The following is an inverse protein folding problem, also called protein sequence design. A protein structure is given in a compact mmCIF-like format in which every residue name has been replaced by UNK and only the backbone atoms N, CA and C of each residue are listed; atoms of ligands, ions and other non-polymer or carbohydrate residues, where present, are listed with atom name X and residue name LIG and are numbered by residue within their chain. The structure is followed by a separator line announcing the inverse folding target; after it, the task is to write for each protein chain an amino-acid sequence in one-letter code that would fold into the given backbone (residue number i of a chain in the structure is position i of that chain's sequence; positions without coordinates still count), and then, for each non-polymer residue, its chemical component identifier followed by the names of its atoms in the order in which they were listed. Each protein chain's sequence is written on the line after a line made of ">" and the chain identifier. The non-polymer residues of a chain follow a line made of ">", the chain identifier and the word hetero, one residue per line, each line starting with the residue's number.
data_IF_590289421479
#
_entry.id   IF_590289421479
#
_cell.length_a   1.000
_cell.length_b   1.000
_cell.length_c   1.000
_cell.angle_alpha   90.00
_cell.angle_beta   90.00
_cell.angle_gamma   90.00
#
_symmetry.space_group_name_H-M   'P 1'
#
loop_
_entity.id
_entity.type
_entity.pdbx_description
1 polymer ?
#
# COMPACT_ATOMS: atom_id res chain seq x y z
N UNK A 1 20.63 0.23 -29.81
CA UNK A 1 19.72 0.81 -29.24
C UNK A 1 20.24 1.13 -27.82
N UNK A 2 20.17 2.76 -27.47
CA UNK A 2 21.04 2.47 -25.65
C UNK A 2 20.04 1.86 -24.62
N UNK A 3 20.83 1.01 -23.91
CA UNK A 3 20.16 0.81 -22.30
C UNK A 3 19.79 1.73 -21.55
N UNK A 4 18.59 1.20 -20.69
CA UNK A 4 18.30 1.79 -19.19
C UNK A 4 19.23 1.24 -18.26
N UNK A 5 20.51 2.49 -17.67
CA UNK A 5 21.69 2.00 -16.83
C UNK A 5 20.47 2.24 -15.12
N UNK A 6 20.96 1.55 -14.13
CA UNK A 6 20.71 1.76 -13.36
C UNK A 6 20.72 3.48 -12.47
N UNK A 7 20.17 3.90 -10.99
CA UNK A 7 20.51 5.38 -10.66
C UNK A 7 21.31 5.30 -9.79
N UNK A 8 22.37 6.55 -9.98
CA UNK A 8 23.26 6.47 -8.84
C UNK A 8 23.29 7.18 -8.06
N UNK A 9 23.54 6.77 -6.95
CA UNK A 9 23.02 7.28 -4.67
C UNK A 9 22.99 8.90 -5.04
N UNK A 10 23.73 9.50 -6.07
CA UNK A 10 23.78 11.18 -6.11
C UNK A 10 22.71 11.39 -6.79
N UNK A 11 21.96 10.88 -7.69
CA UNK A 11 20.71 11.60 -8.22
C UNK A 11 19.28 10.63 -7.22
N UNK A 12 19.40 10.30 -6.04
CA UNK A 12 18.37 9.91 -5.68
C UNK A 12 17.69 10.82 -4.64
N UNK A 13 16.14 10.95 -4.80
CA UNK A 13 15.29 11.87 -4.34
C UNK A 13 15.27 10.89 -2.64
N UNK A 14 16.16 11.74 -2.19
CA UNK A 14 16.10 11.06 -0.34
C UNK A 14 14.26 10.79 0.13
N UNK A 15 13.26 12.06 0.01
CA UNK A 15 12.31 12.36 0.45
C UNK A 15 10.84 10.93 0.04
N UNK A 16 11.44 10.47 -1.39
CA UNK A 16 10.69 9.38 -2.40
C UNK A 16 10.91 8.01 -1.20
N UNK A 17 12.00 8.20 -0.84
CA UNK A 17 12.23 6.83 -0.23
C UNK A 17 12.09 6.79 0.94
N UNK A 18 12.12 8.19 1.62
CA UNK A 18 11.48 8.34 2.97
C UNK A 18 9.98 8.04 3.09
N UNK A 19 9.02 8.18 2.03
CA UNK A 19 7.77 8.23 1.71
C UNK A 19 7.28 6.46 1.66
N UNK A 20 8.45 6.13 0.82
CA UNK A 20 7.95 4.45 0.90
C UNK A 20 8.16 4.08 1.89
N UNK A 21 9.41 4.29 3.09
CA UNK A 21 9.19 3.66 4.06
C UNK A 21 8.19 3.80 5.27
N UNK A 22 7.92 4.65 5.45
CA UNK A 22 6.68 5.29 6.24
C UNK A 22 5.56 4.49 5.53
N UNK A 23 5.31 4.39 3.97
CA UNK A 23 3.93 3.55 4.01
C UNK A 23 4.07 2.11 4.35
N UNK A 24 5.27 1.55 4.22
CA UNK A 24 5.33 0.17 4.79
C UNK A 24 5.45 -0.19 6.00
N UNK A 25 5.27 0.72 6.93
CA UNK A 25 4.92 0.70 8.50
C UNK A 25 3.61 0.76 8.27
N UNK A 26 2.92 1.51 7.58
CA UNK A 26 1.27 1.56 7.71
C UNK A 26 0.70 0.12 6.94
N UNK A 27 1.13 0.35 6.09
CA UNK A 27 0.58 -1.27 5.37
C UNK A 27 1.12 -2.44 6.01
N UNK A 28 2.12 -2.55 6.83
CA UNK A 28 2.34 -3.29 7.58
C UNK A 28 1.38 -3.74 8.94
N UNK A 29 1.25 -2.81 9.93
CA UNK A 29 0.31 -2.46 10.77
C UNK A 29 -0.93 -2.90 10.73
N UNK A 30 -1.83 -2.43 9.15
CA UNK A 30 -2.59 -2.98 8.67
C UNK A 30 -2.76 -4.51 8.69
N UNK A 31 -1.92 -5.07 7.81
CA UNK A 31 -1.25 -6.34 7.15
C UNK A 31 -1.34 -7.15 8.60
N UNK A 32 -0.98 -6.93 9.48
CA UNK A 32 -0.72 -7.45 10.88
C UNK A 32 -1.89 -7.97 11.59
N UNK A 33 -3.10 -7.53 11.17
CA UNK A 33 -4.44 -7.91 11.52
C UNK A 33 -5.05 -8.95 10.73
N UNK A 34 -4.28 -8.85 9.22
CA UNK A 34 -4.90 -9.92 8.57
C UNK A 34 -4.07 -11.33 8.45
N UNK A 35 -2.51 -11.12 9.27
CA UNK A 35 -1.94 -12.23 9.62
C UNK A 35 -2.25 -12.79 10.74
N UNK A 36 -3.36 -12.42 11.82
CA UNK A 36 -3.23 -12.73 12.79
C UNK A 36 -4.73 -13.07 12.55
N UNK A 37 -5.79 -12.54 12.53
CA UNK A 37 -7.56 -12.83 11.86
C UNK A 37 -7.91 -13.10 10.54
N UNK A 38 -9.20 -13.60 10.53
CA UNK A 38 -10.01 -13.70 9.42
C UNK A 38 -10.50 -12.48 8.65
N UNK A 39 -10.16 -11.52 8.59
CA UNK A 39 -10.14 -10.20 8.08
C UNK A 39 -11.04 -10.11 7.42
N UNK A 40 -11.32 -10.84 6.24
CA UNK A 40 -12.59 -10.98 5.32
C UNK A 40 -13.89 -11.34 5.83
N UNK A 41 -13.73 -11.78 7.13
CA UNK A 41 -15.43 -12.78 7.23
C UNK A 41 -15.92 -11.86 8.85
N UNK A 42 -15.02 -11.45 8.76
CA UNK A 42 -15.63 -11.00 10.56
C UNK A 42 -16.11 -9.42 10.45
N UNK A 43 -17.72 -9.13 11.05
CA UNK A 43 -17.78 -7.54 11.46
C UNK A 43 -16.55 -6.70 12.62
N UNK A 44 -15.97 -5.66 11.77
CA UNK A 44 -14.41 -5.30 12.38
C UNK A 44 -15.32 -4.36 13.82
N UNK A 45 -16.13 -3.59 13.49
CA UNK A 45 -16.84 -3.42 14.90
C UNK A 45 -17.45 -3.65 16.32
N UNK A 46 -17.56 -5.33 16.00
CA UNK A 46 -17.61 -5.73 16.72
C UNK A 46 -16.90 -7.04 17.01
N UNK A 47 -16.06 -7.28 16.56
CA UNK A 47 -14.98 -8.47 17.06
C UNK A 47 -14.19 -7.97 18.10
N UNK A 48 -13.71 -6.94 18.09
CA UNK A 48 -12.99 -6.43 19.05
C UNK A 48 -13.36 -5.88 20.10
N UNK A 49 -14.36 -6.21 20.73
CA UNK A 49 -15.25 -5.92 21.87
C UNK A 49 -15.16 -4.94 22.29
N UNK A 50 -15.32 -4.99 23.95
CA UNK A 50 -14.88 -3.86 24.95
C UNK A 50 -13.85 -4.33 25.56
N UNK A 51 -12.73 -4.30 24.94
CA UNK A 51 -11.15 -4.92 25.31
C UNK A 51 -10.30 -3.51 25.36
N UNK A 52 -9.22 -3.92 25.76
CA UNK A 52 -8.36 -3.05 25.37
C UNK A 52 -7.63 -2.79 23.88
N UNK A 53 -8.78 -3.34 22.89
CA UNK A 53 -8.30 -3.34 21.60
C UNK A 53 -9.18 -2.67 20.68
N UNK A 54 -10.15 -1.89 21.64
CA UNK A 54 -11.24 -0.93 20.73
C UNK A 54 -10.73 0.54 20.46
N UNK A 55 -10.05 0.98 21.16
CA UNK A 55 -9.62 2.19 21.17
C UNK A 55 -7.97 1.89 20.18
N UNK A 56 -7.47 0.81 20.21
CA UNK A 56 -6.24 0.65 19.01
C UNK A 56 -6.78 0.11 17.86
N UNK A 57 -8.02 -0.55 17.66
CA UNK A 57 -8.45 -0.78 16.49
C UNK A 57 -9.26 0.79 15.85
N UNK A 58 -9.91 1.49 16.83
CA UNK A 58 -10.07 2.56 16.02
C UNK A 58 -8.90 3.70 15.82
N UNK A 59 -7.92 3.59 16.34
CA UNK A 59 -6.71 4.50 16.01
C UNK A 59 -6.45 3.61 14.87
N UNK A 60 -5.98 2.51 14.61
CA UNK A 60 -5.86 1.72 13.36
C UNK A 60 -6.60 2.20 12.02
N UNK A 61 -7.84 2.15 12.56
CA UNK A 61 -8.88 2.46 10.89
C UNK A 61 -8.91 3.73 10.65
N UNK A 62 -8.82 4.75 11.59
CA UNK A 62 -8.93 5.74 10.99
C UNK A 62 -7.58 6.47 10.75
N UNK A 63 -6.34 6.24 11.12
CA UNK A 63 -5.09 7.14 10.96
C UNK A 63 -4.24 5.87 9.73
N UNK A 64 -4.50 4.63 9.79
CA UNK A 64 -3.64 3.78 9.07
C UNK A 64 -4.40 3.02 7.68
N UNK A 65 -5.62 2.24 8.20
CA UNK A 65 -6.48 1.64 7.54
C UNK A 65 -6.26 2.54 5.97
N UNK A 66 -6.48 1.89 4.94
CA UNK A 66 -6.58 2.35 3.80
C UNK A 66 -6.25 3.80 3.21
N UNK A 67 -5.12 4.09 4.44
CA UNK A 67 -3.84 5.31 4.28
C UNK A 67 -2.51 5.31 3.33
N UNK A 68 -2.21 4.26 3.87
CA UNK A 68 -0.59 4.15 2.91
C UNK A 68 -0.76 3.45 2.10
N UNK A 69 -1.93 2.76 1.66
CA UNK A 69 -2.07 1.91 0.44
C UNK A 69 -2.27 2.87 -1.18
N UNK A 70 -2.81 3.97 -0.97
CA UNK A 70 -2.66 4.87 -2.22
C UNK A 70 -1.54 6.07 -1.99
N UNK A 71 -0.74 6.38 -0.68
CA UNK A 71 0.14 6.89 -0.45
C UNK A 71 1.27 5.97 -1.61
N UNK A 72 1.45 4.83 -1.36
CA UNK A 72 2.63 3.78 -1.97
C UNK A 72 2.16 3.75 -3.58
N UNK A 73 0.72 3.69 -3.66
CA UNK A 73 0.11 3.59 -4.86
C UNK A 73 0.46 4.94 -6.10
N UNK A 74 0.53 5.73 -5.21
CA UNK A 74 1.14 7.53 -5.64
C UNK A 74 2.68 6.89 -6.31
N UNK A 75 3.17 6.64 -5.16
CA UNK A 75 4.89 6.50 -5.03
C UNK A 75 5.14 5.97 -5.94
N UNK A 76 4.71 4.48 -6.90
CA UNK A 76 5.08 3.60 -7.51
C UNK A 76 4.77 4.25 -9.12
N UNK A 77 3.24 4.77 -9.25
CA UNK A 77 3.22 5.54 -10.59
C UNK A 77 4.21 6.94 -10.91
N UNK A 78 4.42 7.52 -9.53
CA UNK A 78 5.79 8.58 -9.24
C UNK A 78 7.10 8.19 -9.83
N UNK A 79 7.31 6.92 -9.55
CA UNK A 79 8.49 5.84 -9.75
C UNK A 79 8.33 5.51 -11.70
N UNK A 80 7.44 5.26 -12.17
CA UNK A 80 7.66 4.75 -13.53
C UNK A 80 7.70 5.80 -14.62
N UNK A 81 6.63 7.15 -13.94
CA UNK A 81 6.91 8.56 -14.64
C UNK A 81 8.35 9.26 -14.73
N UNK A 82 8.72 8.89 -13.30
CA UNK A 82 10.57 9.34 -12.95
C UNK A 82 11.84 8.42 -14.15
N UNK A 83 11.29 7.31 -14.15
CA UNK A 83 12.03 6.63 -15.00
C UNK A 83 11.69 6.64 -16.40
N UNK A 84 10.37 6.95 -17.12
CA UNK A 84 10.24 7.34 -18.22
C UNK A 84 10.82 8.73 -18.25
N UNK A 85 10.54 9.93 -18.16
CA UNK A 85 11.44 10.66 -18.40
C UNK A 85 12.81 11.28 -18.15
N UNK A 86 13.20 9.90 -17.77
CA UNK A 86 14.56 10.05 -17.07
C UNK A 86 15.37 9.31 -18.91
N UNK A 87 14.55 8.43 -18.98
CA UNK A 87 14.37 7.53 -20.13
C UNK A 87 14.72 8.34 -21.73
N UNK A 88 14.03 9.35 -21.43
CA UNK A 88 13.49 10.60 -22.82
C UNK A 88 15.17 11.19 -22.40
N UNK A 89 14.99 11.50 -21.78
CA UNK A 89 16.78 12.77 -21.63
C UNK A 89 17.79 11.85 -21.84
N UNK A 90 17.87 10.41 -21.98
CA UNK A 90 19.04 9.95 -22.01
C UNK A 90 18.89 9.28 -23.39
N UNK A 91 17.79 8.97 -24.41
CA UNK A 91 17.26 8.84 -25.77
C UNK A 91 17.47 6.91 -25.42
N UNK A 92 17.03 6.56 -24.28
CA UNK A 92 17.16 4.73 -24.51
C UNK A 92 15.68 4.86 -24.15
N UNK A 93 15.56 2.96 -24.69
CA UNK A 93 14.52 2.42 -24.80
C UNK A 93 13.82 2.02 -23.66
N UNK A 94 12.53 2.72 -23.28
CA UNK A 94 11.82 2.55 -21.90
C UNK A 94 10.54 1.39 -21.61
N UNK A 95 9.85 1.24 -22.86
CA UNK A 95 8.86 0.28 -22.87
C UNK A 95 9.13 -1.07 -22.77
N UNK A 96 10.13 -1.61 -23.36
CA UNK A 96 10.58 -3.40 -23.23
C UNK A 96 11.33 -3.08 -21.77
N UNK A 97 12.29 -2.21 -21.35
CA UNK A 97 12.44 -2.29 -19.79
C UNK A 97 11.41 -2.26 -18.96
N UNK A 98 10.31 -1.47 -19.05
CA UNK A 98 9.29 -1.32 -18.16
C UNK A 98 7.91 -2.59 -18.13
N UNK A 99 7.98 -2.80 -19.31
CA UNK A 99 6.97 -4.03 -19.59
C UNK A 99 7.89 -5.70 -19.00
N UNK A 100 9.09 -5.63 -18.80
CA UNK A 100 9.85 -6.91 -17.97
C UNK A 100 9.92 -6.91 -16.80
N UNK A 101 10.13 -5.41 -16.47
CA UNK A 101 9.89 -4.90 -14.82
C UNK A 101 8.89 -5.00 -14.21
N UNK A 102 7.71 -5.06 -14.68
CA UNK A 102 5.77 -5.09 -14.42
C UNK A 102 6.06 -6.81 -14.63
N UNK A 103 6.32 -7.46 -15.61
CA UNK A 103 6.10 -8.72 -15.33
C UNK A 103 7.00 -9.61 -14.34
N UNK A 104 8.10 -9.10 -13.89
CA UNK A 104 8.91 -9.67 -12.94
C UNK A 104 8.31 -9.43 -11.96
N UNK A 105 7.94 -8.46 -11.50
CA UNK A 105 7.03 -8.23 -10.35
C UNK A 105 5.85 -8.88 -10.45
N UNK A 106 4.93 -9.22 -11.35
CA UNK A 106 3.73 -9.95 -11.32
C UNK A 106 4.18 -10.77 -10.94
N UNK A 107 5.48 -11.87 -11.32
CA UNK A 107 5.92 -13.34 -10.92
C UNK A 107 6.26 -12.91 -9.62
N UNK A 108 6.96 -12.17 -8.87
CA UNK A 108 7.29 -12.18 -7.65
C UNK A 108 5.66 -12.27 -7.05
N UNK A 109 4.72 -11.69 -7.46
CA UNK A 109 3.64 -11.00 -6.66
C UNK A 109 2.73 -12.88 -6.99
N UNK A 110 2.77 -13.48 -8.03
CA UNK A 110 2.50 -14.74 -8.04
C UNK A 110 3.01 -15.78 -6.93
N UNK A 111 4.08 -15.78 -6.58
CA UNK A 111 5.06 -16.66 -5.91
C UNK A 111 4.43 -16.26 -4.53
N UNK A 112 4.42 -14.92 -4.12
CA UNK A 112 3.67 -14.44 -3.26
C UNK A 112 2.66 -14.57 -2.07
N UNK A 113 1.51 -14.15 -3.21
CA UNK A 113 -0.02 -14.36 -3.19
C UNK A 113 -0.25 -16.18 -2.69
N UNK A 114 0.47 -17.01 -3.77
CA UNK A 114 -0.07 -18.43 -3.72
C UNK A 114 0.83 -19.30 -2.65
N UNK A 115 2.13 -18.86 -1.99
CA UNK A 115 2.65 -19.51 -1.71
C UNK A 115 3.03 -18.85 -0.02
N UNK A 116 3.16 -17.65 -0.10
CA UNK A 116 3.48 -16.37 1.34
C UNK A 116 1.87 -16.24 1.67
N UNK A 117 1.47 -15.39 1.30
CA UNK A 117 0.03 -14.85 2.08
C UNK A 117 -0.76 -14.34 0.92
N UNK A 118 -1.71 -14.42 1.38
CA UNK A 118 -3.11 -13.75 0.49
C UNK A 118 -3.17 -12.61 0.06
N UNK A 119 -3.07 -11.76 1.30
CA UNK A 119 -2.93 -10.64 1.27
C UNK A 119 -1.98 -9.43 -0.11
N UNK A 120 -1.37 -10.13 -1.23
CA UNK A 120 -0.48 -9.93 -2.07
C UNK A 120 -1.28 -8.39 -2.96
N UNK A 121 -0.18 -7.33 -2.75
CA UNK A 121 -0.40 -6.21 -3.76
C UNK A 121 0.04 -6.25 -4.78
N UNK A 122 1.36 -6.69 -4.96
CA UNK A 122 1.63 -6.40 -6.26
C UNK A 122 1.60 -7.27 -7.35
N UNK A 123 0.66 -8.03 -7.73
CA UNK A 123 -0.11 -8.24 -8.98
C UNK A 123 -0.70 -7.33 -9.03
N UNK A 124 -1.31 -6.41 -8.47
CA UNK A 124 -2.71 -5.58 -8.53
C UNK A 124 -1.08 -4.37 -9.16
N UNK A 125 -0.63 -3.95 -8.62
CA UNK A 125 0.05 -3.17 -8.99
C UNK A 125 1.04 -3.37 -10.41
N UNK A 126 1.44 -4.78 -10.49
CA UNK A 126 2.06 -5.06 -11.96
C UNK A 126 0.58 -4.79 -12.69
N UNK A 127 -0.33 -5.14 -12.79
CA UNK A 127 -1.61 -5.43 -13.97
C UNK A 127 -1.95 -3.79 -14.10
N UNK A 128 -2.35 -3.48 -13.16
CA UNK A 128 -2.50 -1.98 -13.02
C UNK A 128 -1.20 -0.51 -13.66
N UNK A 129 0.04 -0.96 -13.15
CA UNK A 129 1.11 -0.89 -14.12
C UNK A 129 1.16 -0.75 -15.60
N UNK A 130 0.74 -1.97 -16.14
CA UNK A 130 0.75 -1.90 -17.49
C UNK A 130 -0.42 -1.69 -18.07
N UNK A 131 -1.10 -0.78 -17.54
CA UNK A 131 -2.52 0.05 -18.13
C UNK A 131 -1.78 1.25 -17.86
N UNK A 132 -1.18 1.68 -16.94
CA UNK A 132 -0.28 3.32 -16.64
C UNK A 132 0.56 3.52 -17.50
N UNK A 133 1.50 2.60 -18.04
CA UNK A 133 2.47 2.57 -19.39
C UNK A 133 1.99 2.99 -20.50
N UNK A 134 0.64 3.18 -21.05
CA UNK A 134 -0.24 3.42 -21.89
C UNK A 134 -0.59 5.12 -22.11
N UNK A 135 -0.72 5.20 -20.67
CA UNK A 135 -0.85 6.50 -20.54
C UNK A 135 0.56 7.92 -20.24
N UNK A 136 1.62 6.79 -19.58
CA UNK A 136 2.91 7.83 -19.41
C UNK A 136 3.26 8.41 -20.56
N UNK A 137 2.91 8.87 -21.48
CA UNK A 137 3.00 10.03 -22.77
C UNK A 137 2.28 11.29 -22.20
N UNK A 138 0.96 11.09 -21.37
CA UNK A 138 0.26 12.43 -21.37
C UNK A 138 1.10 13.10 -20.33
N UNK A 139 0.97 14.62 -20.65
CA UNK A 139 1.45 15.58 -20.20
C UNK A 139 1.18 15.90 -18.55
N UNK A 140 2.01 16.24 -17.39
CA UNK A 140 2.16 15.56 -16.04
C UNK A 140 0.77 16.77 -15.43
N UNK A 141 0.45 17.67 -16.35
CA UNK A 141 -0.89 18.34 -15.62
C UNK A 141 -2.19 17.23 -16.25
N UNK A 142 -2.04 16.74 -17.71
CA UNK A 142 -3.50 15.94 -18.06
C UNK A 142 -3.50 14.71 -17.02
N UNK A 143 -2.20 14.29 -16.86
CA UNK A 143 -2.14 13.39 -15.22
C UNK A 143 -3.21 12.67 -14.11
N UNK A 144 -2.74 14.69 -13.89
CA UNK A 144 -3.35 14.72 -12.61
C UNK A 144 -5.01 15.24 -12.47
N UNK A 145 -5.17 16.19 -13.68
CA UNK A 145 -6.52 16.20 -14.01
C UNK A 145 -7.61 14.85 -14.02
N UNK A 146 -6.81 14.04 -15.30
CA UNK A 146 -7.95 12.89 -15.81
C UNK A 146 -7.44 11.80 -14.66
N UNK A 147 -6.86 11.63 -13.54
CA UNK A 147 -6.52 11.02 -12.56
C UNK A 147 -7.74 11.45 -10.90
N UNK A 148 -7.29 12.70 -10.97
CA UNK A 148 -8.30 13.49 -10.00
C UNK A 148 -9.65 12.86 -10.69
N UNK A 149 -10.52 13.05 -11.69
CA UNK A 149 -11.44 12.51 -11.88
C UNK A 149 -11.73 11.56 -12.36
N UNK A 150 -11.55 10.74 -12.60
CA UNK A 150 -11.04 8.77 -12.36
C UNK A 150 -11.15 8.35 -11.47
N UNK A 151 -10.23 9.14 -10.35
CA UNK A 151 -10.69 8.94 -9.21
C UNK A 151 -12.34 9.03 -8.16
N UNK A 152 -12.56 10.33 -8.83
CA UNK A 152 -13.88 11.03 -7.52
C UNK A 152 -14.96 10.36 -8.23
N UNK A 153 -14.98 10.26 -9.58
CA UNK A 153 -16.41 10.02 -10.21
C UNK A 153 -16.72 8.55 -9.53
N UNK A 154 -16.26 7.43 -10.36
CA UNK A 154 -16.69 6.35 -9.49
C UNK A 154 -16.98 6.22 -8.18
N UNK A 155 -15.74 6.73 -7.35
CA UNK A 155 -15.80 6.48 -6.04
C UNK A 155 -16.66 7.71 -5.83
N UNK A 156 -17.53 8.53 -5.80
CA UNK A 156 -18.90 9.56 -5.24
C UNK A 156 -19.91 8.52 -5.67
N UNK A 157 -19.82 8.10 -7.12
CA UNK A 157 -21.31 7.09 -7.62
C UNK A 157 -21.17 6.48 -6.06
N UNK A 158 -20.15 5.02 -6.41
CA UNK A 158 -20.74 3.96 -5.33
C UNK A 158 -20.63 4.38 -4.10
N UNK A 159 -20.20 5.42 -3.38
CA UNK A 159 -20.30 5.66 -2.51
C UNK A 159 -22.34 6.03 -2.05
N UNK A 160 -22.86 6.95 -3.14
CA UNK A 160 -23.97 7.17 -3.57
C UNK A 160 -24.93 5.85 -3.23
N UNK A 161 -24.58 5.10 -4.06
CA UNK A 161 -24.79 3.67 -4.35
C UNK A 161 -25.04 3.04 -3.12
N UNK A 162 -24.05 3.20 -2.72
CA UNK A 162 -24.19 2.55 -0.75
C UNK A 162 -25.22 3.25 0.23
N UNK A 163 -25.16 4.61 0.14
CA UNK A 163 -25.69 5.58 1.17
C UNK A 163 -27.20 5.29 0.40
N UNK A 164 -27.80 5.16 -0.52
CA UNK A 164 -28.70 4.61 -0.98
C UNK A 164 -29.57 3.31 -0.67
N UNK A 165 -28.56 2.37 -1.32
CA UNK A 165 -28.44 1.19 -0.31
C UNK A 165 -29.06 1.33 0.76
N UNK A 166 -28.30 1.68 2.01
CA UNK A 166 -28.14 1.97 3.38
C UNK A 166 -30.09 2.45 3.64
N UNK A 167 -30.13 3.85 3.26
CA UNK A 167 -31.97 3.94 3.42
C UNK A 167 -32.75 3.45 2.49
N UNK A 168 -32.84 2.38 1.67
CA UNK A 168 -33.50 1.81 1.11
C UNK A 168 -34.09 0.30 2.27
N UNK A 169 -32.57 -0.57 2.33
CA UNK A 169 -32.31 -1.48 3.25
C UNK A 169 -30.91 -1.72 3.97
N UNK A 170 -31.25 -1.23 5.60
CA UNK A 170 -29.95 -0.80 6.36
C UNK A 170 -29.44 -2.52 6.12
N UNK A 171 -30.39 -3.53 6.24
CA UNK A 171 -29.85 -5.05 6.71
C UNK A 171 -28.70 -5.55 5.23
N UNK A 172 -28.93 -4.53 4.17
CA UNK A 172 -28.06 -5.53 2.88
C UNK A 172 -26.80 -4.48 2.87
N UNK A 173 -26.37 -3.62 3.76
CA UNK A 173 -25.10 -3.13 3.93
C UNK A 173 -24.41 -2.90 4.96
N UNK A 174 -24.76 -4.04 6.10
CA UNK A 174 -24.54 -4.56 7.25
C UNK A 174 -23.42 -5.26 7.09
N UNK A 175 -22.49 -5.30 8.35
CA UNK A 175 -21.04 -6.10 8.53
C UNK A 175 -22.26 -7.03 8.90
N UNK A 176 -21.92 -8.62 8.17
CA UNK A 176 -21.84 -10.05 8.84
C UNK A 176 -20.91 -10.47 9.73
N UNK A 177 -20.63 -11.37 10.29
CA UNK A 177 -19.75 -12.31 10.90
C UNK A 177 -20.17 -14.09 9.67
N UNK A 178 -19.54 -14.25 9.05
CA UNK A 178 -19.41 -15.22 8.09
C UNK A 178 -18.80 -16.47 9.35
N UNK A 179 -19.57 -16.94 9.91
CA UNK A 179 -18.91 -18.33 11.41
C UNK A 179 -18.49 -19.35 10.93
N UNK A 180 -19.09 -19.45 9.80
CA UNK A 180 -18.31 -20.81 8.91
C UNK A 180 -16.98 -20.15 8.53
N UNK A 181 -16.91 -19.77 7.74
CA UNK A 181 -15.38 -19.39 6.79
C UNK A 181 -14.97 -18.72 7.91
N UNK A 182 -15.30 -17.96 9.53
CA UNK A 182 -14.05 -17.70 10.19
C UNK A 182 -13.43 -19.13 10.84
N UNK A 183 -14.73 -19.81 11.19
CA UNK A 183 -14.19 -21.04 11.90
C UNK A 183 -12.90 -22.15 11.12
N UNK A 184 -13.40 -22.12 9.70
CA UNK A 184 -12.71 -22.51 8.34
C UNK A 184 -11.24 -22.10 8.32
N UNK A 185 -10.93 -20.63 8.58
CA UNK A 185 -9.77 -19.74 8.55
C UNK A 185 -8.81 -20.17 9.59
N UNK A 186 -9.74 -20.11 10.91
CA UNK A 186 -8.82 -20.52 11.88
C UNK A 186 -8.20 -21.79 12.37
N UNK A 187 -9.14 -22.73 11.78
CA UNK A 187 -8.79 -24.16 11.78
C UNK A 187 -7.81 -24.00 10.91
N UNK A 188 -7.75 -23.50 9.39
CA UNK A 188 -6.91 -23.87 8.12
C UNK A 188 -5.24 -22.85 9.05
N UNK A 189 -5.61 -21.93 9.11
CA UNK A 189 -4.28 -21.40 9.48
C UNK A 189 -3.53 -21.85 11.07
N UNK A 190 -4.09 -21.93 11.90
CA UNK A 190 -4.02 -22.18 13.07
C UNK A 190 -3.47 -23.54 13.08
N UNK A 191 -4.48 -24.33 12.99
CA UNK A 191 -4.18 -26.05 13.56
C UNK A 191 -3.90 -26.37 12.08
N UNK A 192 -4.36 -26.44 10.73
CA UNK A 192 -4.33 -27.04 10.03
C UNK A 192 -2.85 -27.47 9.36
N UNK A 193 -3.07 -28.25 7.75
CA UNK A 193 -1.92 -28.75 7.44
C UNK A 193 -1.58 -27.80 5.98
N UNK A 194 -0.11 -27.81 5.51
CA UNK A 194 0.21 -26.86 4.58
C UNK A 194 -0.68 -27.11 3.30
N UNK A 195 -1.58 -28.31 2.87
CA UNK A 195 -2.48 -27.74 1.96
C UNK A 195 -3.58 -27.80 2.72
N UNK A 196 -4.56 -27.57 3.58
CA UNK A 196 -5.01 -26.41 4.39
C UNK A 196 -5.09 -25.37 4.20
N UNK A 197 -3.78 -24.41 4.48
CA UNK A 197 -3.37 -23.17 4.53
C UNK A 197 -3.50 -22.83 2.90
N UNK A 198 -3.20 -23.61 2.06
CA UNK A 198 -3.09 -23.19 0.40
C UNK A 198 -4.47 -22.96 -0.07
N UNK A 199 -5.34 -24.36 0.57
CA UNK A 199 -6.83 -23.96 -0.32
C UNK A 199 -7.18 -23.15 0.66
N UNK A 200 -6.94 -22.64 2.12
CA UNK A 200 -7.55 -21.35 2.81
C UNK A 200 -7.25 -19.64 1.75
N UNK A 201 -5.67 -19.99 1.49
CA UNK A 201 -5.00 -18.38 0.65
C UNK A 201 -6.00 -18.70 -0.66
N UNK A 202 -6.14 -19.70 -1.45
CA UNK A 202 -6.66 -19.48 -2.65
C UNK A 202 -8.01 -18.82 -2.47
N UNK A 203 -8.62 -19.58 -1.42
CA UNK A 203 -10.08 -19.08 -1.26
C UNK A 203 -10.10 -17.47 -0.76
N UNK A 204 -9.45 -17.24 -0.03
CA UNK A 204 -9.27 -15.99 0.98
C UNK A 204 -8.67 -14.57 -0.99
N UNK A 205 -7.81 -15.41 -1.49
CA UNK A 205 -7.12 -14.51 -2.78
C UNK A 205 -8.49 -14.23 -3.71
N UNK A 206 -9.30 -15.84 -3.45
CA UNK A 206 -10.20 -15.31 -4.71
C UNK A 206 -11.16 -14.29 -4.26
N UNK A 207 -11.40 -14.74 -3.02
CA UNK A 207 -12.60 -13.71 -2.25
C UNK A 207 -12.18 -12.20 -2.59
N UNK A 208 -11.29 -11.83 -1.92
CA UNK A 208 -10.74 -10.34 -2.33
C UNK A 208 -10.17 -10.01 -3.28
N UNK A 209 -10.03 -10.85 -4.78
CA UNK A 209 -10.12 -10.76 -6.15
C UNK A 209 -10.51 -11.02 -7.36
N UNK A 210 -11.86 -11.67 -6.83
CA UNK A 210 -12.76 -11.58 -7.30
C UNK A 210 -13.18 -10.76 -8.75
N UNK A 211 -13.74 -10.42 -9.86
CA UNK A 211 -14.05 -9.67 -10.90
C UNK A 211 -14.53 -8.56 -10.60
N UNK A 212 -15.28 -8.35 -9.66
CA UNK A 212 -16.04 -7.12 -9.57
C UNK A 212 -15.06 -6.67 -8.94
N UNK A 213 -14.19 -6.95 -7.51
CA UNK A 213 -13.49 -6.53 -6.53
C UNK A 213 -11.70 -6.07 -7.38
N UNK A 214 -11.34 -6.95 -8.20
CA UNK A 214 -10.65 -6.43 -8.88
C UNK A 214 -10.83 -4.98 -10.28
N UNK A 215 -12.03 -4.97 -10.83
CA UNK A 215 -12.43 -3.57 -11.06
C UNK A 215 -12.46 -2.59 -10.13
N UNK A 216 -13.06 -2.34 -9.36
CA UNK A 216 -13.21 -1.27 -8.14
C UNK A 216 -11.55 -1.56 -7.65
N UNK A 217 -11.06 -2.40 -7.41
CA UNK A 217 -9.51 -2.11 -7.23
C UNK A 217 -8.36 -1.38 -8.29
N UNK A 218 -8.84 -1.60 -9.60
CA UNK A 218 -8.32 -1.22 -10.39
C UNK A 218 -8.48 0.40 -10.96
N UNK A 219 -10.10 0.61 -10.64
CA UNK A 219 -10.49 1.74 -10.50
C UNK A 219 -10.27 2.63 -8.98
N UNK A 220 -9.29 2.42 -8.65
CA UNK A 220 -8.64 3.33 -7.26
C UNK A 220 -7.43 3.14 -7.68
N UNK A 221 -6.97 2.21 -8.21
CA UNK A 221 -5.38 2.15 -8.24
C UNK A 221 -4.82 2.84 -9.15
N UNK A 222 -5.18 2.60 -10.56
CA UNK A 222 -5.16 3.35 -12.01
C UNK A 222 -5.07 5.00 -11.36
N UNK A 223 -5.58 6.00 -11.30
CA UNK A 223 -6.07 6.64 -11.00
C UNK A 223 -5.00 7.51 -9.78
N UNK A 224 -4.62 7.11 -9.23
CA UNK A 224 -3.67 7.21 -8.15
C UNK A 224 -2.02 7.26 -8.51
N UNK A 225 -2.23 6.13 -9.61
CA UNK A 225 -0.88 5.98 -9.54
C UNK A 225 -0.65 7.80 -11.05
N UNK A 226 -1.99 7.93 -11.81
CA UNK A 226 -1.67 8.77 -12.77
C UNK A 226 -1.39 10.00 -12.08
N UNK A 227 -1.94 10.12 -10.98
CA UNK A 227 -1.65 10.79 -10.18
C UNK A 227 -0.43 11.51 -9.65
N UNK A 228 0.22 10.20 -9.19
CA UNK A 228 1.63 9.99 -9.02
C UNK A 228 3.01 10.18 -9.98
N UNK A 229 2.28 9.81 -11.15
CA UNK A 229 2.89 10.01 -12.37
C UNK A 229 2.85 11.50 -13.11
N UNK A 230 1.84 12.30 -12.53
CA UNK A 230 1.62 13.77 -12.93
C UNK A 230 2.37 14.57 -11.98
N UNK A 231 2.31 14.44 -10.77
CA UNK A 231 3.54 15.09 -9.81
C UNK A 231 4.81 14.51 -9.97
N UNK A 232 5.38 13.46 -10.24
CA UNK A 232 6.84 12.92 -11.31
C UNK A 232 7.07 14.15 -11.77
N UNK A 233 5.94 14.15 -12.99
CA UNK A 233 6.68 14.94 -14.26
C UNK A 233 6.17 16.49 -13.96
N UNK A 234 5.59 17.03 -13.10
CA UNK A 234 5.84 18.22 -12.36
C UNK A 234 6.72 18.85 -11.40
N UNK A 235 7.38 17.43 -11.09
CA UNK A 235 8.65 17.90 -9.83
C UNK A 235 8.08 18.59 -8.89
N UNK A 236 6.95 17.99 -8.70
CA UNK A 236 6.00 19.12 -7.58
C UNK A 236 7.07 18.93 -5.91
N UNK A 237 7.53 17.38 -5.39
CA UNK A 237 8.19 16.65 -4.84
C UNK A 237 9.70 17.80 -4.52
N UNK A 238 10.33 17.50 -5.64
CA UNK A 238 11.52 17.91 -5.66
C UNK A 238 11.58 19.65 -5.34
N UNK A 239 10.38 20.22 -6.05
CA UNK A 239 10.02 22.13 -5.66
C UNK A 239 9.66 22.19 -4.11
N UNK A 240 9.15 21.09 -3.42
CA UNK A 240 8.89 21.39 -2.42
C UNK A 240 9.13 22.37 -1.12
N UNK A 241 10.40 22.98 -1.17
CA UNK A 241 10.88 23.80 -0.80
C UNK A 241 10.44 25.42 -1.25
N UNK A 242 10.36 25.62 -2.74
CA UNK A 242 9.20 26.96 -3.06
C UNK A 242 7.93 26.88 -3.35
N UNK A 243 7.46 25.42 -3.19
CA UNK A 243 5.78 24.95 -2.84
C UNK A 243 5.14 25.34 -1.72
N UNK A 244 5.83 25.47 -0.61
CA UNK A 244 6.11 25.27 1.18
C UNK A 244 4.45 25.86 1.36
N UNK A 245 4.15 27.20 0.62
CA UNK A 245 2.62 27.73 0.64
C UNK A 245 1.46 26.90 0.34
N UNK A 246 1.64 25.98 -1.15
CA UNK A 246 0.57 25.33 -1.73
C UNK A 246 0.76 24.08 -1.26
N UNK A 247 2.16 23.72 -0.12
CA UNK A 247 1.91 21.81 0.52
C UNK A 247 1.01 22.12 2.19
N UNK A 248 1.07 23.64 2.38
CA UNK A 248 0.53 23.89 3.96
C UNK A 248 -0.52 23.78 3.19
N UNK A 249 -1.23 24.97 2.53
CA UNK A 249 -2.78 24.86 2.06
C UNK A 249 -2.87 23.64 1.67
N UNK A 250 -2.40 22.42 1.04
CA UNK A 250 -2.64 20.94 0.34
C UNK A 250 -2.92 20.16 1.87
N UNK A 251 -2.41 20.42 2.63
CA UNK A 251 -2.44 19.76 4.51
C UNK A 251 -3.76 20.13 5.34
N UNK A 252 -3.68 22.08 5.10
CA UNK A 252 -5.10 22.28 5.53
C UNK A 252 -6.31 21.80 5.06
N UNK A 253 -6.60 21.68 3.60
CA UNK A 253 -7.68 21.02 3.21
C UNK A 253 -8.18 20.07 3.37
N UNK A 254 -6.75 18.81 3.19
CA UNK A 254 -7.26 17.35 2.81
C UNK A 254 -7.22 16.77 4.23
N UNK A 255 -5.85 17.22 5.08
CA UNK A 255 -5.84 16.57 6.70
C UNK A 255 -7.47 16.88 7.26
N UNK A 256 -8.29 18.16 7.35
CA UNK A 256 -9.49 17.80 8.47
C UNK A 256 -10.30 17.31 7.62
N UNK A 257 -10.77 17.40 6.13
CA UNK A 257 -11.40 16.67 5.25
C UNK A 257 -11.42 15.31 5.57
N UNK A 258 -9.77 14.53 5.13
CA UNK A 258 -10.05 13.36 5.33
C UNK A 258 -10.43 12.90 6.85
N UNK A 259 -10.00 13.61 7.92
CA UNK A 259 -10.25 12.88 9.55
C UNK A 259 -12.00 12.96 9.50
N UNK A 260 -12.59 13.92 9.14
CA UNK A 260 -14.13 13.80 8.69
C UNK A 260 -14.51 12.64 8.36
N UNK A 261 -14.20 12.13 7.45
CA UNK A 261 -14.36 11.09 6.29
C UNK A 261 -14.24 9.72 7.02
N UNK A 262 -12.74 9.73 7.78
CA UNK A 262 -12.62 8.70 8.15
C UNK A 262 -12.79 8.06 9.37
N UNK A 263 -13.73 9.54 10.55
CA UNK A 263 -14.25 9.17 11.20
C UNK A 263 -15.70 8.36 11.29
N UNK A 264 -16.43 8.65 9.90
CA UNK A 264 -17.79 9.12 9.45
C UNK A 264 -18.26 7.92 10.03
N UNK A 265 -17.98 6.22 10.16
CA UNK A 265 -18.67 5.50 10.39
C UNK A 265 -19.32 5.58 12.04
N UNK A 266 -18.39 6.17 12.86
CA UNK A 266 -18.03 6.28 14.32
C UNK A 266 -19.37 7.33 15.32
N UNK A 267 -19.79 8.36 14.02
CA UNK A 267 -20.49 9.32 14.19
C UNK A 267 -21.70 9.53 13.71
N UNK A 268 -21.78 8.62 12.22
CA UNK A 268 -22.89 7.94 11.82
C UNK A 268 -23.07 6.55 12.23
N UNK A 269 -23.17 5.81 11.21
CA UNK A 269 -23.27 4.19 10.88
C UNK A 269 -22.47 3.64 10.72
N UNK A 270 -22.20 2.15 11.52
CA UNK A 270 -21.33 1.61 11.50
C UNK A 270 -21.57 0.02 10.66
N UNK A 271 -21.44 0.65 9.27
CA UNK A 271 -22.65 0.18 8.11
C UNK A 271 -20.98 -0.11 6.78
N UNK A 272 -21.14 -1.01 5.62
CA UNK A 272 -20.35 -0.87 4.06
C UNK A 272 -20.44 0.57 3.69
N UNK A 273 -21.34 1.10 3.94
CA UNK A 273 -21.51 2.35 2.94
C UNK A 273 -20.70 3.67 4.06
N UNK A 274 -20.68 4.00 4.82
CA UNK A 274 -19.93 4.85 5.69
C UNK A 274 -18.46 4.35 5.44
N UNK A 275 -18.09 3.02 5.88
CA UNK A 275 -16.64 2.13 5.86
C UNK A 275 -16.20 2.43 4.15
N UNK A 276 -16.42 2.54 3.20
CA UNK A 276 -16.47 2.57 1.97
C UNK A 276 -16.05 4.15 1.31
N UNK A 277 -16.57 5.06 2.15
CA UNK A 277 -16.52 6.53 2.00
C UNK A 277 -15.19 6.94 2.69
N UNK A 278 -15.39 6.27 3.95
CA UNK A 278 -14.15 5.76 4.92
C UNK A 278 -12.71 5.48 4.24
N UNK A 279 -12.67 4.37 3.32
CA UNK A 279 -11.91 3.83 2.84
C UNK A 279 -11.05 4.09 1.49
N UNK A 280 -11.92 4.17 0.98
CA UNK A 280 -12.01 5.30 -0.58
C UNK A 280 -12.15 6.51 -0.84
N UNK A 281 -12.44 7.45 0.33
CA UNK A 281 -12.15 8.51 -0.27
C UNK A 281 -11.17 9.47 0.85
N UNK A 282 -11.86 8.70 2.09
CA UNK A 282 -10.89 9.82 3.78
C UNK A 282 -9.27 9.08 3.39
N UNK A 283 -9.05 7.75 3.00
CA UNK A 283 -7.75 6.92 3.35
C UNK A 283 -7.17 7.83 2.19
N UNK A 284 -7.13 8.21 0.74
CA UNK A 284 -6.72 8.68 0.10
C UNK A 284 -6.56 10.26 0.24
N UNK A 285 -7.52 10.93 0.50
CA UNK A 285 -7.20 12.32 1.07
C UNK A 285 -6.31 12.50 2.34
N UNK A 286 -6.08 11.78 3.13
CA UNK A 286 -5.51 11.38 4.30
C UNK A 286 -3.76 10.75 3.79
N UNK A 287 -3.87 9.99 2.65
CA UNK A 287 -2.21 9.84 1.58
C UNK A 287 -1.82 10.86 1.43
N UNK A 288 -2.66 12.13 0.50
CA UNK A 288 -2.16 13.37 -0.03
C UNK A 288 -2.11 13.98 1.17
N UNK A 289 -2.39 14.21 2.40
CA UNK A 289 -2.24 14.65 3.93
C UNK A 289 -0.67 14.48 4.19
N UNK A 290 -0.63 12.61 4.25
CA UNK A 290 0.92 12.56 4.40
C UNK A 290 1.86 12.99 3.78
N UNK A 291 1.98 12.46 2.40
CA UNK A 291 2.76 12.93 1.17
C UNK A 291 2.97 14.31 1.42
N UNK A 292 1.90 15.12 1.74
CA UNK A 292 2.50 16.74 1.32
C UNK A 292 3.39 17.12 2.83
N UNK A 293 2.74 16.47 4.21
CA UNK A 293 3.62 17.23 5.05
C UNK A 293 5.18 15.99 5.28
N UNK A 294 5.40 14.89 4.75
CA UNK A 294 6.38 14.43 4.40
C UNK A 294 7.13 15.30 3.43
N UNK A 295 6.59 15.67 2.67
CA UNK A 295 7.24 16.79 1.61
C UNK A 295 7.62 18.07 2.19
N UNK A 296 7.03 18.40 3.23
CA UNK A 296 7.29 19.50 3.56
C UNK A 296 8.42 19.31 4.43
N UNK A 297 8.38 18.39 5.67
CA UNK A 297 9.09 18.16 6.81
C UNK A 297 11.03 18.17 6.30
N UNK A 298 10.70 17.50 5.07
CA UNK A 298 12.11 17.03 4.41
C UNK A 298 12.99 18.08 3.95
N UNK A 299 12.51 18.97 3.42
CA UNK A 299 12.73 20.38 3.73
C UNK A 299 13.43 21.48 4.83
N UNK A 300 13.33 20.56 6.05
CA UNK A 300 14.19 20.95 7.18
C UNK A 300 15.12 20.06 7.09
N UNK A 301 16.62 20.44 7.56
CA UNK A 301 17.73 19.48 7.77
C UNK A 301 17.73 18.65 8.83
N UNK A 302 17.01 19.02 9.88
CA UNK A 302 16.88 17.83 11.48
C UNK A 302 16.08 17.08 11.34
N UNK A 303 14.62 17.05 10.72
CA UNK A 303 13.77 16.28 10.41
C UNK A 303 13.85 15.35 8.91
N UNK A 304 14.98 15.90 8.04
CA UNK A 304 15.68 14.74 7.05
C UNK A 304 16.79 13.92 7.72
N UNK A 305 17.73 14.22 8.65
CA UNK A 305 18.04 13.76 9.06
C UNK A 305 17.42 12.24 10.12
N UNK A 306 16.81 13.00 11.34
CA UNK A 306 15.71 11.80 12.05
C UNK A 306 14.94 10.77 10.85
N UNK A 307 14.27 10.97 10.04
CA UNK A 307 13.78 10.14 9.16
C UNK A 307 14.75 9.37 8.26
N UNK A 308 15.78 9.58 8.22
CA UNK A 308 16.83 8.86 7.11
C UNK A 308 16.49 7.11 7.66
N UNK A 309 16.57 6.88 9.07
CA UNK A 309 16.28 5.27 8.83
C UNK A 309 15.56 4.56 7.99
N UNK A 310 14.00 5.41 7.96
CA UNK A 310 12.90 5.23 7.21
C UNK A 310 12.89 5.23 5.38
N UNK A 311 14.22 5.95 5.19
CA UNK A 311 14.76 6.00 3.97
C UNK A 311 15.51 4.58 3.51
N UNK A 312 15.92 3.73 4.24
CA UNK A 312 16.70 2.70 4.46
C UNK A 312 15.56 1.54 4.23
N UNK A 313 14.83 1.88 5.03
CA UNK A 313 13.76 0.78 4.65
C UNK A 313 13.45 0.77 3.07
N UNK A 314 12.46 2.32 2.87
CA UNK A 314 12.18 2.69 1.40
C UNK A 314 12.91 2.22 0.56
N UNK A 315 14.29 2.29 0.67
CA UNK A 315 15.25 1.53 -0.37
C UNK A 315 15.24 0.10 -0.45
N UNK A 316 14.68 -0.74 0.50
CA UNK A 316 14.65 -1.85 0.55
C UNK A 316 13.30 -2.51 0.38
N UNK A 317 12.31 -1.75 0.02
CA UNK A 317 10.66 -1.93 -0.08
C UNK A 317 10.52 -3.34 -0.52
N UNK A 318 10.64 -4.00 -1.42
CA UNK A 318 10.33 -5.36 -1.63
C UNK A 318 10.97 -6.45 -1.08
N UNK A 319 12.06 -6.27 -0.52
CA UNK A 319 12.70 -6.89 0.22
C UNK A 319 11.79 -7.02 2.09
N UNK A 320 11.92 -5.80 2.17
CA UNK A 320 10.97 -5.41 3.59
C UNK A 320 9.46 -5.86 4.05
N UNK A 321 8.64 -6.11 2.37
CA UNK A 321 7.41 -6.22 2.26
C UNK A 321 7.33 -8.18 2.16
N UNK A 322 8.03 -7.90 2.03
CA UNK A 322 8.42 -9.73 1.52
C UNK A 322 8.91 -10.63 2.79
N UNK A 323 9.69 -10.00 3.61
CA UNK A 323 10.33 -10.49 4.76
C UNK A 323 9.01 -9.97 5.71
N UNK A 324 8.14 -9.09 5.81
CA UNK A 324 7.24 -8.57 6.67
C UNK A 324 5.91 -10.00 6.58
N UNK A 325 5.87 -9.92 5.54
CA UNK A 325 5.00 -11.39 5.14
C UNK A 325 5.09 -12.59 5.41
N UNK A 326 6.43 -12.94 5.49
CA UNK A 326 7.24 -14.25 5.78
C UNK A 326 7.43 -14.36 7.16
N UNK A 327 7.72 -13.25 7.87
CA UNK A 327 7.67 -13.36 9.60
C UNK A 327 6.17 -13.52 9.81
N UNK A 328 5.19 -12.60 9.45
CA UNK A 328 4.08 -12.52 10.02
C UNK A 328 3.61 -14.09 9.53
N UNK A 329 3.51 -14.68 8.84
CA UNK A 329 3.01 -16.33 8.32
C UNK A 329 3.56 -16.91 9.51
N UNK A 330 5.09 -17.39 9.79
CA UNK A 330 5.95 -17.81 10.51
C UNK A 330 5.38 -17.74 12.21
N UNK A 331 4.94 -16.42 12.29
CA UNK A 331 4.53 -16.27 14.00
C UNK A 331 3.17 -16.83 13.93
N UNK A 332 2.13 -16.73 13.23
CA UNK A 332 0.49 -16.66 13.54
C UNK A 332 0.47 -17.96 12.68
N UNK A 333 0.72 -18.75 11.51
CA UNK A 333 0.68 -20.69 11.18
C UNK A 333 1.10 -21.31 11.68
N UNK A 334 -0.10 -22.39 11.34
CA UNK A 334 0.57 -23.49 12.16
C UNK A 334 1.86 -24.26 12.00
N UNK A 335 2.58 -24.02 10.67
CA UNK A 335 4.08 -24.56 10.18
C UNK A 335 4.89 -23.92 11.11
N UNK A 336 4.30 -22.43 11.63
CA UNK A 336 5.44 -21.71 12.62
C UNK A 336 5.07 -21.69 14.03
N UNK A 337 5.19 -20.49 14.61
CA UNK A 337 4.41 -20.41 15.88
C UNK A 337 3.38 -20.70 16.25
N UNK A 338 2.38 -20.72 15.37
CA UNK A 338 0.64 -21.37 15.33
C UNK A 338 -0.09 -20.37 15.94
N UNK A 339 0.24 -19.10 16.32
CA UNK A 339 -0.73 -17.80 16.92
C UNK A 339 -1.87 -17.44 16.30
N UNK A 340 -2.33 -18.06 15.64
CA UNK A 340 -3.42 -17.14 14.64
C UNK A 340 -4.22 -17.34 15.18
N UNK A 341 -5.29 -16.06 15.49
CA UNK A 341 -6.78 -15.94 16.03
C UNK A 341 -6.27 -15.97 18.00
N UNK A 342 -5.27 -15.99 17.98
CA UNK A 342 -4.81 -16.35 19.74
C UNK A 342 -4.49 -15.16 20.46
N UNK A 343 -4.49 -14.28 19.72
CA UNK A 343 -3.65 -12.96 20.08
C UNK A 343 -4.32 -11.71 19.76
N UNK A 344 -4.31 -10.89 20.65
CA UNK A 344 -5.03 -10.06 20.99
C UNK A 344 -4.85 -8.38 19.82
N UNK A 345 -5.34 -7.51 19.56
CA UNK A 345 -4.90 -6.79 18.40
C UNK A 345 -3.60 -6.16 19.16
N UNK A 346 -4.24 -5.55 20.26
CA UNK A 346 -2.81 -4.73 21.20
C UNK A 346 -1.44 -5.70 20.55
N UNK A 347 -1.38 -6.77 21.04
CA UNK A 347 -0.64 -7.35 21.43
C UNK A 347 0.31 -7.61 19.54
N UNK A 348 -0.56 -7.60 18.81
CA UNK A 348 -0.43 -7.96 17.16
C UNK A 348 0.39 -6.31 16.96
N UNK A 349 -0.52 -5.24 17.25
CA UNK A 349 -0.15 -3.98 16.82
C UNK A 349 1.53 -3.99 17.45
N UNK A 350 2.21 -4.24 18.58
CA UNK A 350 2.95 -4.25 18.81
C UNK A 350 4.12 -5.26 18.24
N UNK A 351 3.72 -6.01 18.16
CA UNK A 351 4.80 -6.86 17.03
C UNK A 351 5.05 -6.45 15.87
N UNK A 352 3.73 -5.98 15.32
CA UNK A 352 4.46 -5.17 14.03
C UNK A 352 5.27 -4.32 14.37
N UNK A 353 4.71 -2.96 14.98
CA UNK A 353 6.20 -1.76 15.37
C UNK A 353 7.67 -2.20 16.05
N UNK A 354 7.47 -3.74 16.52
CA UNK A 354 8.55 -4.52 17.36
C UNK A 354 9.45 -4.40 15.95
N UNK A 355 9.11 -5.63 14.92
CA UNK A 355 9.55 -6.50 13.35
C UNK A 355 10.19 -5.19 12.60
N UNK A 356 8.97 -4.39 12.65
CA UNK A 356 9.17 -2.71 11.35
C UNK A 356 11.05 -2.34 12.10
N UNK A 357 10.84 -2.29 13.15
CA UNK A 357 12.39 -1.77 14.25
C UNK A 357 12.78 -2.29 13.95
N UNK A 358 12.79 -3.61 13.56
CA UNK A 358 14.23 -4.45 13.47
C UNK A 358 14.35 -4.49 11.77
N UNK A 359 13.43 -4.36 11.38
CA UNK A 359 13.79 -4.14 9.53
C UNK A 359 14.28 -2.85 9.45
N UNK A 360 14.66 -1.67 10.09
CA UNK A 360 14.65 -0.74 10.33
C UNK A 360 16.35 -0.47 10.42
N UNK A 361 16.74 -1.14 11.21
CA UNK A 361 17.94 -1.84 12.07
C UNK A 361 18.49 -2.55 10.84
N UNK A 362 18.00 -3.84 10.10
CA UNK A 362 18.60 -4.54 9.20
C UNK A 362 18.64 -4.31 7.85
N UNK A 363 17.82 -3.20 7.46
CA UNK A 363 17.73 -2.40 6.20
C UNK A 363 19.51 -1.39 6.64
N UNK A 364 19.52 -0.65 7.56
CA UNK A 364 20.74 0.35 7.51
C UNK A 364 22.12 -0.76 7.84
N UNK A 365 22.05 -1.53 8.34
CA UNK A 365 23.04 -2.33 8.43
C UNK A 365 23.26 -3.40 6.84
N UNK A 366 22.10 -3.96 6.44
CA UNK A 366 22.48 -4.36 5.12
C UNK A 366 23.09 -3.31 3.81
N UNK A 367 22.61 -2.02 4.40
CA UNK A 367 23.17 -0.84 3.12
C UNK A 367 24.30 -0.20 3.39
N UNK A 368 24.88 -0.51 4.44
CA UNK A 368 25.92 -0.17 4.41
C UNK A 368 27.27 -1.07 4.04
N UNK A 369 26.55 -2.42 3.66
CA UNK A 369 27.72 -3.32 2.99
C UNK A 369 27.06 -3.58 1.44
N UNK A 370 26.16 -3.07 1.06
CA UNK A 370 25.35 -3.69 -0.06
C UNK A 370 24.65 -2.11 -0.82
N UNK A 371 24.92 -2.18 -1.72
CA UNK A 371 24.05 -1.05 -2.97
C UNK A 371 22.56 -1.23 -2.43
N UNK A 372 21.70 -1.86 -2.66
CA UNK A 372 20.33 -2.47 -2.88
C UNK A 372 20.12 -3.64 -1.87
N UNK A 373 18.44 -3.97 -1.49
CA UNK A 373 18.39 -5.12 -0.81
C UNK A 373 18.48 -6.20 -1.95
N UNK A 374 18.54 -7.93 -1.41
CA UNK A 374 18.52 -8.80 -1.64
C UNK A 374 17.61 -9.04 -2.68
N UNK A 375 15.97 -8.89 -2.42
CA UNK A 375 15.26 -8.91 -3.51
C UNK A 375 14.94 -8.23 -4.66
N UNK A 376 15.73 -6.88 -4.73
CA UNK A 376 15.86 -5.27 -5.37
C UNK A 376 16.98 -6.04 -6.19
N UNK A 377 17.99 -6.47 -6.07
CA UNK A 377 19.32 -7.18 -6.68
C UNK A 377 18.41 -8.18 -7.54
N UNK A 378 17.91 -9.32 -7.09
CA UNK A 378 17.25 -10.38 -7.98
C UNK A 378 16.28 -9.85 -8.99
N UNK A 379 15.28 -9.02 -8.93
CA UNK A 379 14.29 -8.17 -9.62
C UNK A 379 15.12 -6.90 -10.31
N UNK A 380 16.48 -6.82 -10.20
CA UNK A 380 16.85 -6.19 -11.08
C UNK A 380 17.85 -6.02 -12.12
N UNK A 381 18.31 -7.65 -11.51
CA UNK A 381 19.46 -8.52 -12.38
C UNK A 381 18.34 -9.10 -13.41
N UNK A 382 17.04 -9.37 -13.22
CA UNK A 382 16.33 -10.07 -13.75
C UNK A 382 15.29 -9.11 -14.40
N UNK A 383 15.69 -7.52 -14.22
CA UNK A 383 15.35 -6.31 -15.00
C UNK A 383 15.86 -6.41 -16.25
N UNK A 384 17.52 -6.09 -15.68
CA UNK A 384 17.96 -5.39 -16.48
C UNK A 384 19.26 -5.85 -17.57
N UNK A 385 19.28 -7.64 -17.02
CA UNK A 385 19.93 -8.68 -17.73
C UNK A 385 21.45 -8.65 -16.93
N UNK A 386 22.47 -9.53 -17.42
CA UNK A 386 23.37 -9.39 -16.95
C UNK A 386 24.82 -8.50 -16.81
N UNK A 387 24.28 -7.65 -17.16
CA UNK A 387 25.26 -5.95 -17.04
C UNK A 387 24.93 -5.18 -15.94
N UNK A 388 24.59 -6.06 -14.68
CA UNK A 388 24.58 -5.77 -13.36
C UNK A 388 25.67 -5.93 -12.08
N UNK A 389 26.21 -5.27 -12.39
CA UNK A 389 27.73 -5.78 -11.28
C UNK A 389 27.20 -5.07 -10.09
#
# INVERSE_FOLDING_TARGET
>A
MKEIQPIDQQNRIQSLDVMRGFSLLGIFIVNMIAFHSPIYYYNPYSWWGNTVDRPVYWWIDVFVQASFYPLFTILFGFGLALQYGRSIEKGTTFYPFALKRLGVLLFIGTIHAFIIWSGDILISYAVVGFLLLLLLQLEGKLLLVIGLLLFLLPQVLISAIFIVASIADPTSVTYFNAVQEIQSSIEAYGNGTISDIFSQRLSDWLYANNPASFLSLAIALLPLMMIGAGVSKMKLIEKAADKKKSLILIILLTLPAALVLKTSPYWMEKNLAYSFIQDFVGGPLLAVSYMALLALLMTRKKAAKWLRPLAQTGRMSLTNYLMQSIAGTLIFYSYGLGLYGEISLLTGFYIAIGLFAIQVILSDLWLSKFSQGPVEFVWRRLTYGKNVK
#
